data_IF_356914861212
#
_entry.id   IF_356914861212
#
_cell.length_a   1.000
_cell.length_b   1.000
_cell.length_c   1.000
_cell.angle_alpha   90.00
_cell.angle_beta   90.00
_cell.angle_gamma   90.00
#
_symmetry.space_group_name_H-M   'P 1'
#
loop_
_entity.id
_entity.type
_entity.pdbx_description
1 polymer ?
#
# COMPACT_ATOMS: atom_id res chain seq x y z
N UNK A 1 23.46 -2.69 -19.57
CA UNK A 1 23.29 -1.71 -19.67
C UNK A 1 21.99 -1.00 -19.96
N UNK A 2 21.73 -0.79 -18.43
CA UNK A 2 19.86 -0.32 -18.42
C UNK A 2 19.90 1.45 -17.92
N UNK A 3 19.92 2.24 -19.30
CA UNK A 3 19.52 3.35 -19.01
C UNK A 3 18.21 3.99 -19.36
N UNK A 4 17.70 3.56 -17.94
CA UNK A 4 16.14 4.02 -18.41
C UNK A 4 15.15 4.68 -16.84
N UNK A 5 15.54 4.39 -16.30
CA UNK A 5 15.14 4.77 -14.89
C UNK A 5 15.00 6.24 -14.50
N UNK A 6 14.27 7.15 -15.08
CA UNK A 6 13.89 8.36 -15.16
C UNK A 6 14.24 8.66 -13.56
N UNK A 7 15.11 10.24 -13.09
CA UNK A 7 15.45 10.80 -12.17
C UNK A 7 14.07 10.61 -11.03
N UNK A 8 14.36 9.81 -9.68
CA UNK A 8 13.41 9.94 -8.52
C UNK A 8 13.34 11.61 -8.37
N UNK A 9 12.49 12.33 -8.18
CA UNK A 9 11.95 13.91 -7.96
C UNK A 9 11.12 13.55 -6.20
N UNK A 10 11.50 14.39 -5.20
CA UNK A 10 10.67 14.61 -4.10
C UNK A 10 9.97 15.88 -4.55
N UNK A 11 8.32 15.78 -5.23
CA UNK A 11 7.36 16.64 -4.80
C UNK A 11 6.19 16.67 -3.24
N UNK A 12 6.09 17.98 -3.29
CA UNK A 12 4.90 18.05 -1.72
C UNK A 12 3.69 18.21 -2.30
N UNK A 13 2.66 17.74 -2.31
CA UNK A 13 1.03 17.39 -2.40
C UNK A 13 0.45 17.78 -1.22
N UNK A 14 -0.58 18.87 -1.31
CA UNK A 14 -1.33 19.22 -0.21
C UNK A 14 -2.82 19.03 -0.43
N UNK A 15 -3.02 17.86 0.07
CA UNK A 15 -4.47 17.28 0.01
C UNK A 15 -5.08 17.30 1.78
N UNK A 16 -6.23 17.39 1.49
CA UNK A 16 -7.37 17.95 2.96
C UNK A 16 -6.81 18.25 4.17
N UNK A 17 -6.19 19.13 4.16
CA UNK A 17 -4.87 20.17 4.70
C UNK A 17 -3.82 19.27 4.95
N UNK A 18 -3.46 17.93 4.78
CA UNK A 18 -1.96 17.39 4.98
C UNK A 18 -1.36 17.94 3.70
N UNK A 19 0.12 18.12 4.27
CA UNK A 19 0.87 18.13 3.02
C UNK A 19 1.77 16.49 3.14
N UNK A 20 1.89 15.94 2.00
CA UNK A 20 2.77 14.51 1.97
C UNK A 20 3.82 14.66 0.84
N UNK A 21 4.84 13.99 1.09
CA UNK A 21 6.18 13.77 0.64
C UNK A 21 5.99 12.70 -0.59
N UNK A 22 6.20 13.01 -1.87
CA UNK A 22 5.68 11.92 -2.76
C UNK A 22 7.09 11.65 -3.60
N UNK A 23 7.75 10.28 -3.75
CA UNK A 23 8.70 10.44 -4.39
C UNK A 23 8.20 10.21 -6.34
N UNK A 24 8.78 10.84 -6.81
CA UNK A 24 7.81 10.74 -8.29
C UNK A 24 8.89 10.36 -8.80
N UNK A 25 8.92 9.00 -10.13
CA UNK A 25 10.05 8.63 -11.17
C UNK A 25 9.18 8.20 -12.36
N UNK A 26 10.05 8.12 -13.63
CA UNK A 26 9.37 7.96 -14.68
C UNK A 26 8.80 9.07 -15.55
N UNK A 27 8.46 8.55 -17.01
CA UNK A 27 7.72 9.44 -17.85
C UNK A 27 6.56 10.43 -17.48
N UNK A 28 6.18 11.40 -17.20
CA UNK A 28 5.21 12.46 -17.25
C UNK A 28 4.28 12.03 -18.83
N UNK A 29 3.22 11.61 -18.19
CA UNK A 29 2.01 10.81 -19.00
C UNK A 29 1.79 9.66 -19.17
N UNK A 30 2.97 8.90 -18.70
CA UNK A 30 3.10 7.17 -19.08
C UNK A 30 1.92 7.23 -17.97
N UNK A 31 1.53 5.50 -18.26
CA UNK A 31 0.54 5.18 -17.15
C UNK A 31 1.10 5.31 -15.30
N UNK A 32 -0.11 5.66 -14.61
CA UNK A 32 -0.01 6.17 -13.35
C UNK A 32 0.32 4.78 -12.41
N UNK A 33 1.13 4.86 -11.55
CA UNK A 33 1.26 3.63 -10.37
C UNK A 33 1.55 4.14 -9.05
N UNK A 34 1.14 3.49 -8.44
CA UNK A 34 0.80 4.07 -7.24
C UNK A 34 1.20 2.96 -5.69
N UNK A 35 2.82 3.69 -5.29
CA UNK A 35 3.37 2.31 -3.77
C UNK A 35 2.87 3.02 -2.72
N UNK A 36 2.51 2.52 -2.20
CA UNK A 36 2.20 2.94 -0.40
C UNK A 36 2.77 1.82 0.18
N UNK A 37 3.80 2.77 1.15
CA UNK A 37 4.31 1.80 1.95
C UNK A 37 3.94 0.93 3.32
N UNK A 38 4.68 0.12 3.98
CA UNK A 38 3.74 -0.35 5.13
C UNK A 38 4.40 0.78 6.35
N UNK A 39 3.75 0.62 7.99
CA UNK A 39 3.90 0.68 9.14
C UNK A 39 5.18 1.22 9.52
N UNK A 40 5.67 1.83 10.08
CA UNK A 40 7.25 2.54 10.56
C UNK A 40 8.05 2.17 9.30
N UNK A 41 7.71 2.16 8.50
CA UNK A 41 8.64 2.87 7.01
C UNK A 41 8.02 4.20 6.27
N UNK A 42 8.28 4.44 5.23
CA UNK A 42 8.09 5.43 4.28
C UNK A 42 8.29 5.03 2.60
N UNK A 43 8.32 5.89 2.21
CA UNK A 43 8.23 6.23 0.54
C UNK A 43 9.54 5.48 0.02
N UNK A 44 10.85 5.46 0.79
CA UNK A 44 12.05 5.22 0.32
C UNK A 44 11.93 3.29 0.26
N UNK A 45 11.18 2.51 0.90
CA UNK A 45 11.03 1.18 0.88
C UNK A 45 10.90 0.69 -0.60
N UNK A 46 10.68 1.45 -1.32
CA UNK A 46 9.89 0.97 -2.99
C UNK A 46 11.27 1.38 -3.41
N UNK A 47 12.30 2.34 -2.81
CA UNK A 47 13.51 3.06 -4.25
C UNK A 47 14.39 1.78 -4.78
N UNK A 48 14.28 0.84 -4.22
CA UNK A 48 15.16 -0.47 -5.14
C UNK A 48 14.65 -0.86 -6.04
N UNK A 49 13.04 -0.72 -6.26
CA UNK A 49 12.07 -1.46 -7.26
C UNK A 49 11.39 -0.47 -8.31
N UNK A 50 11.15 0.78 -7.39
CA UNK A 50 10.94 1.91 -8.22
C UNK A 50 11.07 2.00 -9.79
N UNK A 51 12.38 1.42 -9.79
CA UNK A 51 13.12 2.27 -11.06
C UNK A 51 12.13 0.57 -12.20
N UNK A 52 12.12 -0.05 -11.83
CA UNK A 52 11.79 -1.08 -12.74
C UNK A 52 10.28 -0.75 -13.38
N UNK A 53 9.88 -0.09 -12.59
CA UNK A 53 8.51 0.23 -12.97
C UNK A 53 8.47 1.69 -13.69
N UNK A 54 9.17 2.38 -13.69
CA UNK A 54 9.15 3.85 -13.89
C UNK A 54 9.47 4.10 -15.63
N UNK A 55 10.00 2.60 -15.87
CA UNK A 55 10.65 1.86 -17.00
C UNK A 55 8.77 2.16 -18.40
N UNK A 56 8.30 2.29 -17.56
CA UNK A 56 6.72 1.91 -18.25
C UNK A 56 5.27 2.78 -17.62
N UNK A 57 5.21 3.08 -16.29
CA UNK A 57 4.75 4.12 -15.33
C UNK A 57 5.14 5.22 -14.80
N UNK A 58 4.36 6.12 -14.71
CA UNK A 58 4.63 7.12 -13.77
C UNK A 58 4.40 7.18 -12.07
N UNK A 59 5.42 6.62 -11.79
CA UNK A 59 5.69 5.99 -10.57
C UNK A 59 5.44 7.13 -9.36
N UNK A 60 4.33 7.01 -8.75
CA UNK A 60 4.12 8.04 -7.18
C UNK A 60 4.40 6.87 -6.00
N UNK A 61 5.06 6.83 -4.99
CA UNK A 61 4.92 6.60 -3.59
C UNK A 61 5.24 8.34 -2.50
N UNK A 62 4.13 7.96 -1.94
CA UNK A 62 3.89 8.83 -1.17
C UNK A 62 4.53 8.35 0.85
N UNK A 63 4.72 8.86 0.93
CA UNK A 63 4.68 8.91 2.75
C UNK A 63 3.31 8.97 3.15
N UNK A 64 2.79 8.44 3.64
CA UNK A 64 1.27 8.07 4.19
C UNK A 64 1.45 9.28 5.15
N UNK A 65 0.74 9.54 5.86
CA UNK A 65 0.22 11.06 6.88
C UNK A 65 0.83 10.01 8.23
N UNK A 66 1.95 11.03 9.01
CA UNK A 66 2.46 10.83 9.83
C UNK A 66 3.72 9.85 9.62
N UNK A 67 3.83 9.41 8.81
CA UNK A 67 5.30 8.76 8.31
C UNK A 67 6.20 9.45 7.48
N UNK A 68 7.36 8.96 7.48
CA UNK A 68 8.58 9.76 7.16
C UNK A 68 8.39 11.82 6.96
N UNK A 69 8.17 12.12 5.77
CA UNK A 69 8.60 13.67 5.97
C UNK A 69 7.25 14.01 5.46
N UNK A 70 5.73 13.30 5.79
CA UNK A 70 4.45 13.65 5.72
C UNK A 70 4.27 14.17 6.31
N UNK A 71 3.15 15.17 6.89
CA UNK A 71 2.67 16.23 7.83
C UNK A 71 2.19 14.52 9.14
N UNK A 72 2.33 15.30 10.53
CA UNK A 72 1.82 14.50 11.72
C UNK A 72 0.57 15.39 11.82
N UNK A 73 -0.30 14.48 12.50
CA UNK A 73 -1.71 14.70 12.14
C UNK A 73 -2.32 14.77 13.90
N UNK A 74 -2.93 15.34 14.32
CA UNK A 74 -4.33 15.17 15.75
C UNK A 74 -4.76 13.78 15.74
N UNK A 75 -4.91 13.13 14.47
CA UNK A 75 -5.73 11.78 14.19
C UNK A 75 -5.78 10.60 13.18
N UNK A 76 -5.25 9.98 13.41
CA UNK A 76 -5.58 8.87 11.92
C UNK A 76 -6.06 8.04 12.08
N UNK A 77 -6.58 7.48 11.24
CA UNK A 77 -7.06 6.06 10.82
C UNK A 77 -7.09 5.91 9.10
N UNK A 78 -7.30 4.46 8.70
CA UNK A 78 -7.18 3.87 7.42
C UNK A 78 -7.96 4.57 6.59
N UNK A 79 -9.37 5.29 6.51
CA UNK A 79 -9.61 6.08 6.08
C UNK A 79 -9.44 7.51 5.87
N UNK A 80 -8.57 7.80 6.89
CA UNK A 80 -8.05 9.32 6.36
C UNK A 80 -6.79 9.17 5.63
N UNK A 81 -6.10 8.09 5.71
CA UNK A 81 -5.27 7.71 4.74
C UNK A 81 -5.83 7.48 3.47
N UNK A 82 -6.67 6.71 3.18
CA UNK A 82 -7.37 5.77 2.20
C UNK A 82 -7.69 7.76 1.09
N UNK A 83 -8.38 8.85 2.34
CA UNK A 83 -8.89 10.18 1.61
C UNK A 83 -7.58 10.92 1.31
N UNK A 84 -6.49 11.14 1.60
CA UNK A 84 -5.49 11.58 1.59
C UNK A 84 -4.63 10.93 0.27
N UNK A 85 -4.83 9.51 0.11
CA UNK A 85 -4.34 8.91 -1.25
C UNK A 85 -5.43 9.04 -2.55
N UNK A 86 -6.73 9.50 -2.18
CA UNK A 86 -7.39 10.31 -3.45
C UNK A 86 -7.48 11.45 -3.67
N UNK A 87 -7.14 12.15 -2.77
CA UNK A 87 -7.11 13.64 -3.22
C UNK A 87 -5.50 13.92 -4.15
N UNK A 88 -4.63 12.91 -3.57
CA UNK A 88 -3.69 13.18 -3.85
C UNK A 88 -3.59 12.43 -5.62
N UNK A 89 -3.89 11.65 -5.85
CA UNK A 89 -4.91 11.20 -7.49
C UNK A 89 -5.38 11.97 -8.01
N UNK A 90 -6.49 12.61 -7.47
CA UNK A 90 -7.36 13.76 -8.08
C UNK A 90 -6.46 15.50 -8.04
N UNK A 91 -5.16 15.20 -7.68
CA UNK A 91 -4.09 16.43 -7.60
C UNK A 91 -3.66 16.01 -9.01
N UNK A 92 -3.11 15.08 -9.16
CA UNK A 92 -2.21 14.78 -10.32
C UNK A 92 -3.25 15.06 -11.36
N UNK A 93 -4.26 14.45 -11.54
CA UNK A 93 -5.15 14.30 -12.68
C UNK A 93 -5.03 12.96 -13.07
N UNK A 94 -4.78 11.62 -12.27
CA UNK A 94 -4.64 10.49 -12.53
C UNK A 94 -5.62 9.56 -12.79
N UNK A 95 -5.83 9.10 -14.00
CA UNK A 95 -6.90 7.92 -14.86
C UNK A 95 -7.36 6.95 -13.20
N UNK A 96 -7.49 5.91 -13.76
CA UNK A 96 -7.76 4.39 -13.05
C UNK A 96 -6.68 4.08 -12.58
N UNK A 97 -5.64 3.98 -11.68
CA UNK A 97 -4.29 3.70 -11.31
C UNK A 97 -3.74 2.38 -11.10
N UNK A 98 -2.48 2.04 -11.37
CA UNK A 98 -2.11 0.98 -10.95
C UNK A 98 -2.15 1.26 -9.69
N UNK A 99 -2.61 0.28 -8.40
CA UNK A 99 -2.37 0.78 -7.15
C UNK A 99 -1.92 -0.69 -6.44
N UNK A 100 -0.06 -0.45 -5.63
CA UNK A 100 0.50 -1.39 -5.10
C UNK A 100 0.32 -0.57 -3.82
N UNK A 101 0.31 -1.86 -2.55
CA UNK A 101 -0.12 -1.60 -1.08
C UNK A 101 0.63 -2.56 -0.52
N UNK A 102 1.49 -2.25 0.65
CA UNK A 102 2.04 -3.55 1.46
C UNK A 102 1.78 -3.00 2.82
N UNK A 103 1.16 -3.96 3.67
CA UNK A 103 0.50 -4.26 5.42
C UNK A 103 -0.20 -2.91 5.37
N UNK A 104 0.11 -1.65 6.16
CA UNK A 104 -0.94 -0.59 6.41
C UNK A 104 -0.83 0.06 5.11
N UNK A 105 -0.44 0.16 3.93
CA UNK A 105 -0.30 0.92 2.60
C UNK A 105 -1.35 -0.45 1.71
N UNK A 106 -0.97 -1.88 1.85
CA UNK A 106 -1.94 -2.74 1.50
C UNK A 106 -3.70 -2.26 2.01
N UNK A 107 -3.35 -2.00 3.27
CA UNK A 107 -4.94 -1.74 4.01
C UNK A 107 -5.66 -0.40 3.16
N UNK A 108 -4.56 0.37 3.05
CA UNK A 108 -5.06 1.48 2.72
C UNK A 108 -5.22 1.35 1.15
N UNK A 109 -4.42 0.46 0.33
CA UNK A 109 -5.15 0.28 -1.25
C UNK A 109 -6.24 -0.36 -1.33
N UNK A 110 -6.61 -1.53 -0.17
CA UNK A 110 -8.24 -2.06 -0.57
C UNK A 110 -8.91 -1.12 -0.49
N UNK A 111 -8.92 0.22 0.85
CA UNK A 111 -10.13 0.87 0.68
C UNK A 111 -10.50 2.10 -0.58
N UNK A 112 -9.08 2.09 -0.80
CA UNK A 112 -8.93 3.06 -1.95
C UNK A 112 -9.88 2.77 -3.00
N UNK A 113 -9.59 1.22 -3.56
CA UNK A 113 -10.39 0.45 -4.51
C UNK A 113 -11.60 0.18 -4.72
N UNK A 114 -12.00 0.04 -2.80
CA UNK A 114 -13.58 -0.13 -2.38
C UNK A 114 -14.56 1.57 -2.48
N UNK A 115 -13.44 2.50 -2.44
CA UNK A 115 -14.05 3.81 -2.79
C UNK A 115 -14.24 4.28 -3.96
N UNK A 116 -13.44 3.81 -4.88
CA UNK A 116 -12.91 4.53 -6.37
C UNK A 116 -12.67 3.07 -7.18
N UNK A 117 -13.12 3.49 -8.65
CA UNK A 117 -12.03 2.39 -9.62
C UNK A 117 -10.59 2.53 -9.79
N UNK A 118 -10.21 1.63 -9.70
CA UNK A 118 -8.55 1.42 -10.25
C UNK A 118 -7.95 0.48 -11.08
N UNK A 119 -7.00 0.76 -12.30
CA UNK A 119 -6.85 -0.13 -12.91
C UNK A 119 -6.54 -1.67 -12.39
N UNK A 120 -5.76 -1.67 -11.87
CA UNK A 120 -5.12 -3.04 -10.93
C UNK A 120 -4.49 -2.62 -9.82
N UNK A 121 -5.09 -3.76 -8.65
CA UNK A 121 -5.07 -4.06 -6.94
C UNK A 121 -4.01 -5.00 -7.05
N UNK A 122 -2.90 -4.36 -6.13
CA UNK A 122 -1.92 -5.43 -5.90
C UNK A 122 -1.99 -5.28 -4.45
N UNK A 123 -1.51 -6.09 -3.89
CA UNK A 123 -1.45 -6.47 -2.28
C UNK A 123 -0.75 -7.23 -1.57
N UNK A 124 0.11 -6.88 -1.21
CA UNK A 124 1.24 -7.31 -0.01
C UNK A 124 1.07 -7.53 1.03
N UNK A 125 1.10 -9.19 1.25
CA UNK A 125 0.73 -9.41 2.75
C UNK A 125 0.02 -8.69 3.60
N UNK A 126 -1.20 -8.72 3.49
CA UNK A 126 -2.36 -8.33 4.27
C UNK A 126 -3.41 -8.23 3.86
N UNK A 127 -4.45 -8.96 4.49
CA UNK A 127 -6.07 -8.79 3.90
C UNK A 127 -6.52 -7.48 4.81
N UNK A 128 -7.79 -7.10 4.23
CA UNK A 128 -8.35 -6.30 5.24
C UNK A 128 -8.63 -6.82 6.77
N UNK A 129 -8.72 -5.94 7.65
CA UNK A 129 -9.19 -6.60 8.84
C UNK A 129 -10.72 -7.15 9.25
N UNK A 130 -10.38 -8.75 9.95
CA UNK A 130 -11.94 -8.55 9.47
C UNK A 130 -12.55 -8.91 11.36
N UNK A 131 -13.49 -8.61 11.42
CA UNK A 131 -13.91 -8.80 12.80
C UNK A 131 -13.85 -9.97 13.48
N UNK A 132 -13.86 -10.25 14.87
CA UNK A 132 -14.25 -11.51 15.93
C UNK A 132 -12.54 -12.19 15.59
N UNK A 133 -11.30 -12.10 14.18
CA UNK A 133 -10.60 -12.41 14.51
C UNK A 133 -9.30 -12.12 15.71
N UNK A 134 -8.88 -13.33 15.81
CA UNK A 134 -7.98 -12.62 17.58
C UNK A 134 -7.05 -11.64 17.84
N UNK A 135 -7.00 -10.64 18.76
CA UNK A 135 -6.77 -9.38 18.62
C UNK A 135 -4.78 -9.99 18.66
N UNK A 136 -4.49 -8.70 17.67
CA UNK A 136 -2.95 -8.77 17.84
C UNK A 136 -2.72 -7.86 18.98
N UNK A 137 -1.12 -8.56 19.13
CA UNK A 137 -0.10 -7.45 20.56
C UNK A 137 -0.69 -5.83 19.72
N UNK A 138 -0.52 -5.66 20.94
CA UNK A 138 -0.41 -3.61 20.96
C UNK A 138 1.42 -3.70 21.32
N UNK A 139 2.34 -3.22 19.87
CA UNK A 139 4.01 -3.07 20.38
C UNK A 139 3.28 -1.62 21.35
N UNK A 140 5.12 -2.12 21.86
CA UNK A 140 5.65 -1.12 23.01
C UNK A 140 6.49 0.31 21.78
N UNK A 141 5.90 1.70 22.20
CA UNK A 141 6.84 2.62 21.82
C UNK A 141 8.47 2.49 21.60
N UNK A 142 8.80 2.58 21.52
CA UNK A 142 10.54 2.29 21.09
C UNK A 142 11.18 3.60 21.81
N UNK A 143 12.34 3.32 22.45
CA UNK A 143 12.71 5.11 23.00
C UNK A 143 13.29 5.74 21.73
N UNK A 144 13.49 6.66 21.89
CA UNK A 144 14.20 7.67 21.34
C UNK A 144 13.24 8.43 20.33
N UNK A 145 13.75 8.84 19.02
CA UNK A 145 13.30 9.79 18.23
C UNK A 145 12.62 8.43 17.02
N UNK A 146 11.45 9.09 16.46
CA UNK A 146 10.88 7.90 15.48
C UNK A 146 10.87 8.71 14.45
N UNK A 147 11.12 8.42 13.41
CA UNK A 147 10.56 8.72 11.58
C UNK A 147 9.33 8.90 11.27
N UNK A 148 8.31 8.94 12.58
CA UNK A 148 6.88 8.54 11.91
C UNK A 148 6.30 8.81 13.48
N UNK A 149 4.89 9.01 13.25
CA UNK A 149 4.67 9.53 14.60
C UNK A 149 4.09 8.44 15.22
N UNK A 150 4.00 8.16 16.54
CA UNK A 150 3.76 6.76 17.23
C UNK A 150 2.05 6.83 17.51
N UNK A 151 1.73 8.08 17.72
CA UNK A 151 0.00 8.01 17.48
C UNK A 151 -0.78 7.27 16.36
N UNK A 152 0.08 7.50 15.08
CA UNK A 152 -0.36 6.73 13.91
C UNK A 152 -0.43 5.15 14.09
N UNK A 153 0.54 4.59 14.73
CA UNK A 153 1.04 3.27 15.33
C UNK A 153 -0.11 2.95 16.11
N UNK A 154 -0.74 3.81 16.76
CA UNK A 154 -1.64 3.41 17.95
C UNK A 154 -2.98 2.97 17.47
N UNK A 155 -3.06 4.03 16.42
CA UNK A 155 -4.80 4.32 16.22
C UNK A 155 -4.80 2.98 15.01
N UNK A 156 -3.69 3.04 14.25
CA UNK A 156 -3.43 1.93 13.54
C UNK A 156 -3.90 0.32 13.91
N UNK A 157 -3.28 0.31 15.44
CA UNK A 157 -3.27 -0.71 15.76
C UNK A 157 -4.71 -1.23 16.33
N UNK A 158 -5.26 -0.10 17.02
CA UNK A 158 -6.80 0.05 17.46
C UNK A 158 -7.64 -0.54 16.84
N UNK A 159 -7.48 0.17 15.39
CA UNK A 159 -8.68 -0.18 13.45
C UNK A 159 -8.30 -1.49 13.52
N UNK A 160 -6.80 -2.15 13.75
CA UNK A 160 -6.63 -4.03 13.50
C UNK A 160 -7.16 -4.25 14.66
N UNK A 161 -7.38 -4.11 15.41
CA UNK A 161 -8.04 -4.97 16.63
C UNK A 161 -10.09 -4.74 16.96
N UNK A 162 -9.96 -3.63 16.47
CA UNK A 162 -11.26 -3.55 16.53
C UNK A 162 -12.01 -2.65 14.93
N UNK A 163 -11.94 -3.73 14.14
CA UNK A 163 -12.11 -3.29 12.81
C UNK A 163 -13.46 -2.61 12.48
N UNK A 164 -13.79 -1.99 11.61
CA UNK A 164 -15.35 -1.43 11.09
C UNK A 164 -15.34 -2.90 10.24
N UNK A 165 -16.94 -3.39 10.84
CA UNK A 165 -16.81 -5.04 9.91
C UNK A 165 -17.71 -4.67 8.32
N UNK A 166 -17.62 -3.48 7.88
CA UNK A 166 -18.03 -3.18 6.68
C UNK A 166 -16.50 -3.25 5.47
N UNK A 167 -15.97 -2.93 6.05
CA UNK A 167 -14.00 -3.44 5.49
C UNK A 167 -14.08 -4.94 4.69
N UNK A 168 -14.37 -5.76 5.66
CA UNK A 168 -14.31 -6.97 5.28
C UNK A 168 -15.25 -7.52 4.42
N UNK A 169 -16.74 -6.53 4.95
CA UNK A 169 -17.92 -6.81 3.88
C UNK A 169 -17.92 -6.94 3.16
N UNK A 170 -17.57 -5.88 2.55
CA UNK A 170 -17.41 -4.71 1.10
C UNK A 170 -16.43 -5.83 -0.08
N UNK A 171 -15.20 -6.25 0.79
CA UNK A 171 -14.47 -6.77 -0.08
C UNK A 171 -14.82 -7.03 -1.99
N UNK A 172 -15.99 -8.27 -1.69
CA UNK A 172 -16.76 -8.22 -3.21
C UNK A 172 -16.97 -7.01 -4.20
N UNK A 173 -17.22 -5.70 -3.54
CA UNK A 173 -17.42 -4.71 -4.35
C UNK A 173 -15.94 -3.78 -5.44
N UNK A 174 -14.42 -4.89 -4.56
CA UNK A 174 -13.61 -4.37 -5.67
C UNK A 174 -13.55 -4.87 -7.06
N UNK A 175 -14.00 -4.33 -7.51
CA UNK A 175 -14.31 -4.55 -8.79
C UNK A 175 -12.53 -4.85 -9.78
N UNK A 176 -11.49 -4.30 -9.91
CA UNK A 176 -10.49 -4.20 -10.19
C UNK A 176 -10.03 -5.66 -9.58
N UNK A 177 -9.11 -6.08 -11.10
CA UNK A 177 -8.68 -7.40 -11.22
C UNK A 177 -7.33 -7.23 -9.79
N UNK A 178 -7.37 -8.09 -8.97
CA UNK A 178 -6.76 -7.88 -8.06
C UNK A 178 -5.29 -8.90 -7.77
N UNK A 179 -3.93 -8.80 -7.58
CA UNK A 179 -3.08 -9.47 -7.09
C UNK A 179 -2.58 -9.59 -5.68
N UNK A 180 -3.20 -10.69 -4.58
CA UNK A 180 -2.63 -10.93 -3.79
C UNK A 180 -1.40 -11.37 -3.27
N UNK A 181 -0.10 -11.21 -2.91
CA UNK A 181 0.88 -11.64 -2.32
C UNK A 181 1.10 -12.08 -1.55
N UNK A 182 1.32 -13.37 -0.88
CA UNK A 182 1.22 -14.16 0.29
C UNK A 182 2.56 -14.26 0.39
N UNK A 183 3.26 -14.06 2.11
CA UNK A 183 4.39 -14.06 2.58
C UNK A 183 4.88 -15.34 2.63
N UNK A 184 4.16 -16.19 2.97
CA UNK A 184 3.71 -17.95 3.44
C UNK A 184 4.33 -18.11 4.67
N UNK A 185 4.30 -19.04 5.76
CA UNK A 185 4.31 -19.39 6.87
C UNK A 185 5.15 -18.33 7.63
N UNK A 186 6.09 -18.11 7.24
CA UNK A 186 7.21 -17.20 8.03
C UNK A 186 6.68 -15.79 8.01
N UNK A 187 5.70 -15.68 7.47
CA UNK A 187 4.96 -13.98 7.68
C UNK A 187 4.68 -14.30 9.13
N UNK A 188 4.20 -13.06 9.93
CA UNK A 188 3.34 -13.12 11.11
C UNK A 188 1.79 -12.27 11.25
N UNK A 189 1.61 -12.35 9.47
CA UNK A 189 0.47 -12.14 8.83
C UNK A 189 -0.37 -13.58 8.96
N UNK A 190 -1.86 -13.63 9.23
CA UNK A 190 -3.06 -14.93 8.78
C UNK A 190 -2.93 -14.86 7.37
N UNK A 191 -2.05 -15.73 7.07
CA UNK A 191 -1.67 -16.60 5.37
C UNK A 191 -3.41 -17.10 5.27
N UNK A 192 -4.40 -17.47 5.93
CA UNK A 192 -6.03 -17.75 6.01
C UNK A 192 -5.99 -16.90 5.80
N UNK A 193 -6.95 -15.68 6.19
CA UNK A 193 -7.00 -14.59 6.19
C UNK A 193 -7.14 -14.08 4.71
N UNK A 194 -5.57 -13.83 4.35
CA UNK A 194 -4.93 -13.63 2.84
C UNK A 194 -5.99 -14.16 2.17
N UNK A 195 -5.87 -15.72 1.99
CA UNK A 195 -6.90 -16.92 1.25
C UNK A 195 -7.98 -16.60 1.01
N UNK A 196 -9.01 -16.28 2.73
CA UNK A 196 -10.26 -16.15 2.57
C UNK A 196 -11.01 -14.79 2.15
N UNK A 197 -9.71 -13.42 1.97
CA UNK A 197 -10.57 -12.57 1.04
C UNK A 197 -10.10 -12.91 -0.26
N UNK A 198 -8.81 -13.32 -0.48
CA UNK A 198 -8.96 -13.47 -2.55
C UNK A 198 -9.94 -14.28 -2.73
N UNK A 199 -10.70 -15.27 -2.02
CA UNK A 199 -11.69 -16.31 -2.42
C UNK A 199 -13.55 -15.53 -2.68
N UNK A 200 -13.36 -13.88 -1.87
CA UNK A 200 -14.21 -13.04 -1.61
C UNK A 200 -14.46 -12.01 -2.45
N UNK A 201 -12.99 -11.79 -3.62
CA UNK A 201 -13.09 -10.89 -4.98
C UNK A 201 -13.65 -11.60 -5.98
N UNK A 202 -14.22 -10.79 -6.68
CA UNK A 202 -14.73 -11.57 -7.61
C UNK A 202 -13.56 -11.91 -9.22
N UNK A 203 -12.84 -11.14 -8.93
CA UNK A 203 -11.15 -11.59 -9.82
C UNK A 203 -10.05 -11.34 -9.19
N UNK A 204 -9.17 -12.39 -8.69
CA UNK A 204 -8.06 -12.58 -7.90
C UNK A 204 -7.47 -13.38 -8.08
N UNK A 205 -6.03 -13.30 -8.42
CA UNK A 205 -4.83 -14.06 -8.18
C UNK A 205 -4.19 -13.76 -6.87
N UNK A 206 -4.01 -15.33 -6.27
CA UNK A 206 -3.35 -15.36 -4.79
C UNK A 206 -2.17 -16.20 -5.05
N UNK A 207 -0.62 -15.12 -4.86
CA UNK A 207 0.53 -15.89 -5.04
C UNK A 207 1.36 -15.84 -3.89
N UNK A 208 1.93 -17.29 -3.55
CA UNK A 208 3.32 -17.30 -2.52
C UNK A 208 4.12 -17.02 -2.81
N UNK A 209 5.32 -16.20 -2.10
CA UNK A 209 6.47 -16.02 -2.13
C UNK A 209 7.05 -15.91 -0.51
N UNK A 210 7.42 -17.19 -0.51
CA UNK A 210 8.00 -17.89 1.06
C UNK A 210 8.73 -16.93 1.71
N UNK A 211 8.98 -15.74 1.90
CA UNK A 211 10.00 -15.01 2.35
C UNK A 211 9.64 -14.19 3.54
N UNK A 212 8.53 -14.00 4.11
CA UNK A 212 7.96 -13.23 4.85
C UNK A 212 7.36 -12.31 4.75
N UNK A 213 7.15 -11.31 5.88
CA UNK A 213 6.28 -10.21 5.66
C UNK A 213 6.87 -8.90 4.44
N UNK A 214 7.61 -9.21 4.29
CA UNK A 214 8.65 -7.97 3.61
C UNK A 214 9.17 -8.65 2.10
N UNK A 215 7.89 -9.04 1.10
CA UNK A 215 8.44 -9.49 0.14
C UNK A 215 8.93 -8.79 -0.50
N UNK A 216 8.58 -7.70 -1.06
CA UNK A 216 9.50 -6.60 -2.15
C UNK A 216 10.32 -6.32 -1.85
N UNK A 217 11.34 -6.36 -0.02
CA UNK A 217 12.35 -6.05 -0.02
C UNK A 217 13.62 -7.58 0.21
N UNK A 218 12.72 -8.47 0.26
CA UNK A 218 13.56 -9.43 0.94
C UNK A 218 13.64 -10.49 -0.53
N UNK A 219 12.81 -10.21 -1.33
CA UNK A 219 12.63 -11.09 -2.71
C UNK A 219 12.23 -9.59 -3.80
N UNK A 220 13.39 -9.01 -3.84
CA UNK A 220 12.45 -7.85 -5.10
C UNK A 220 12.03 -7.87 -6.19
N UNK A 221 13.51 -9.38 -6.84
CA UNK A 221 13.40 -9.89 -8.43
C UNK A 221 12.00 -10.56 -8.74
N UNK A 222 11.41 -11.56 -7.48
CA UNK A 222 10.22 -12.10 -7.72
C UNK A 222 8.91 -11.31 -7.73
N UNK A 223 9.31 -10.44 -6.46
CA UNK A 223 7.79 -9.40 -6.39
C UNK A 223 7.71 -8.81 -7.50
N UNK A 224 8.78 -8.18 -8.39
CA UNK A 224 8.92 -7.58 -9.06
C UNK A 224 8.40 -7.98 -10.63
N UNK A 225 8.76 -9.21 -10.81
CA UNK A 225 8.12 -10.15 -12.00
C UNK A 225 6.74 -10.73 -11.88
N UNK A 226 6.25 -10.70 -10.76
CA UNK A 226 5.19 -11.39 -10.25
C UNK A 226 3.82 -9.86 -10.46
N UNK A 227 4.34 -8.69 -10.31
CA UNK A 227 3.74 -7.30 -10.25
C UNK A 227 3.72 -6.80 -11.71
N UNK A 228 4.87 -6.84 -12.52
CA UNK A 228 5.02 -6.60 -13.74
C UNK A 228 4.34 -7.80 -14.63
N UNK A 229 4.22 -8.64 -14.14
CA UNK A 229 3.40 -10.24 -15.17
C UNK A 229 2.14 -9.80 -15.25
N UNK A 230 1.14 -9.03 -13.85
CA UNK A 230 0.12 -9.01 -13.58
C UNK A 230 -0.05 -7.55 -14.13
N UNK A 231 0.52 -6.35 -14.39
CA UNK A 231 -0.06 -5.00 -14.44
C UNK A 231 0.25 -5.10 -16.12
N UNK A 232 0.55 -5.93 -16.95
CA UNK A 232 0.52 -6.21 -17.80
C UNK A 232 -0.65 -6.63 -19.44
N UNK A 233 -1.04 -8.00 -17.96
CA UNK A 233 -2.78 -8.28 -18.37
C UNK A 233 -4.02 -7.52 -18.93
#
# INVERSE_FOLDING_TARGET
MWLGGGVTELEWMTVGGVRLAVSVSGTPGARPLVLLHGGGNDRSTWAGIAPAFAATHRVYAPDLRGFGDSDRTAAYSFEAMRDDVQGMLDTVGAGPVDLVGHSLGGTVAWLVAQARPVAHLVVEDTPLPRPGSAPLPVPQRPAGDLPYDWAAVEAVMRQLNEPDPVWWRDIPTVTAPTLLLAGGPSSHVDQGLLADAAALLPDSRLVEIPVGHRIHATAPEAFVAQVRGFLAS
#
